data_IF_400008263204
#
_entry.id   IF_400008263204
#
_cell.length_a   1.000
_cell.length_b   1.000
_cell.length_c   1.000
_cell.angle_alpha   90.00
_cell.angle_beta   90.00
_cell.angle_gamma   90.00
#
_symmetry.space_group_name_H-M   'P 1'
#
loop_
_entity.id
_entity.type
_entity.pdbx_description
1 polymer ?
#
# COMPACT_ATOMS: atom_id res chain seq x y z
N UNK A 1 -49.70 -6.45 34.45
CA UNK A 1 -48.01 -7.11 33.97
C UNK A 1 -47.56 -5.92 32.92
N UNK A 2 -46.25 -5.72 33.56
CA UNK A 2 -45.34 -4.67 32.64
C UNK A 2 -44.40 -5.05 32.17
N UNK A 3 -44.72 -4.83 30.89
CA UNK A 3 -43.39 -5.34 29.44
C UNK A 3 -42.25 -4.26 29.53
N UNK A 4 -41.29 -4.75 30.33
CA UNK A 4 -39.56 -4.08 30.28
C UNK A 4 -39.28 -4.07 28.93
N UNK A 5 -39.46 -2.86 27.91
CA UNK A 5 -38.82 -2.89 26.36
C UNK A 5 -36.98 -2.73 26.66
N UNK A 6 -36.37 -3.94 26.49
CA UNK A 6 -34.75 -4.25 26.79
C UNK A 6 -34.71 -3.24 25.36
N UNK A 7 -34.09 -1.80 25.71
CA UNK A 7 -33.54 -1.33 24.28
C UNK A 7 -31.59 -2.01 24.22
N UNK A 8 -31.09 -2.67 23.73
CA UNK A 8 -30.23 -2.78 23.40
C UNK A 8 -29.56 -1.33 22.81
N UNK A 9 -28.31 -1.01 23.19
CA UNK A 9 -27.79 -0.17 23.35
C UNK A 9 -27.08 -0.60 22.29
N UNK A 10 -26.86 -0.45 20.78
CA UNK A 10 -25.77 -0.96 20.09
C UNK A 10 -23.93 -0.06 19.84
N UNK A 11 -23.73 -1.09 20.63
CA UNK A 11 -21.98 -0.23 21.04
C UNK A 11 -21.41 -0.28 19.38
N UNK A 12 -21.74 1.21 19.80
CA UNK A 12 -20.53 1.54 18.24
C UNK A 12 -19.04 1.46 18.38
N UNK A 13 -18.70 0.28 17.99
CA UNK A 13 -17.26 0.12 18.35
C UNK A 13 -16.62 1.14 16.43
N UNK A 14 -15.26 1.91 16.38
CA UNK A 14 -15.27 2.65 15.34
C UNK A 14 -14.07 1.62 14.31
N UNK A 15 -14.61 1.97 13.49
CA UNK A 15 -13.85 1.00 12.57
C UNK A 15 -12.48 1.51 12.47
N UNK A 16 -11.75 0.90 12.35
CA UNK A 16 -10.10 1.35 12.54
C UNK A 16 -9.67 0.65 11.07
N UNK A 17 -9.72 1.51 10.19
CA UNK A 17 -8.77 1.41 8.72
C UNK A 17 -7.18 1.82 9.39
N UNK A 18 -6.35 0.85 8.45
CA UNK A 18 -5.14 1.34 8.59
C UNK A 18 -4.43 0.69 7.18
N UNK A 19 -3.12 0.85 7.06
CA UNK A 19 -2.47 0.96 5.44
C UNK A 19 -1.08 0.24 5.78
N UNK A 20 -0.48 -0.83 4.93
CA UNK A 20 0.57 -1.18 4.50
C UNK A 20 1.10 -0.90 3.15
N UNK A 21 2.16 -0.70 2.96
CA UNK A 21 3.20 -0.05 1.71
C UNK A 21 3.94 -1.01 1.35
N UNK A 22 4.12 -1.53 0.10
CA UNK A 22 4.85 -2.24 -0.63
C UNK A 22 5.70 -1.34 -1.26
N UNK A 23 6.83 -0.70 -1.32
CA UNK A 23 7.60 0.14 -2.01
C UNK A 23 8.22 -1.16 -3.39
N UNK A 24 8.83 -0.53 -4.17
CA UNK A 24 9.81 -1.62 -4.93
C UNK A 24 10.90 -0.86 -4.58
N UNK A 25 12.04 -2.51 -4.41
CA UNK A 25 13.42 -2.53 -3.88
C UNK A 25 14.26 -2.13 -4.60
N UNK A 26 14.77 -0.70 -4.83
CA UNK A 26 16.32 -0.05 -5.61
C UNK A 26 16.78 -1.62 -6.22
N UNK A 27 17.11 -1.83 -7.10
CA UNK A 27 18.09 -3.06 -7.91
C UNK A 27 18.96 -2.50 -8.02
N UNK A 28 19.36 -1.37 -8.49
CA UNK A 28 20.57 -0.57 -9.06
C UNK A 28 20.16 0.81 -8.69
N UNK A 29 21.10 1.37 -7.46
CA UNK A 29 21.32 3.04 -7.72
C UNK A 29 21.41 4.14 -9.13
N UNK A 30 20.79 4.76 -9.07
CA UNK A 30 20.91 5.36 -10.25
C UNK A 30 22.25 7.14 -10.57
N UNK A 31 22.60 7.86 -11.09
CA UNK A 31 23.02 8.80 -11.14
C UNK A 31 22.57 9.80 -11.93
N UNK A 32 22.89 11.15 -12.36
CA UNK A 32 22.64 12.25 -13.09
C UNK A 32 21.87 11.69 -14.66
N UNK A 33 22.75 10.64 -15.20
CA UNK A 33 22.84 10.34 -16.58
C UNK A 33 21.75 9.19 -16.75
N UNK A 34 22.01 8.15 -15.88
CA UNK A 34 20.94 6.87 -15.36
C UNK A 34 20.01 7.05 -14.39
N UNK A 35 18.60 6.25 -14.84
CA UNK A 35 17.53 6.00 -14.17
C UNK A 35 18.02 5.19 -13.11
N UNK A 36 17.35 5.14 -11.62
CA UNK A 36 18.21 4.13 -10.56
C UNK A 36 16.86 2.79 -11.29
N UNK A 37 17.65 1.66 -11.22
CA UNK A 37 16.88 0.61 -11.53
C UNK A 37 15.29 -0.29 -10.29
N UNK A 38 14.60 -1.05 -10.60
CA UNK A 38 13.59 -1.12 -9.35
C UNK A 38 12.92 -2.33 -10.09
N UNK A 39 12.75 -3.08 -8.67
CA UNK A 39 11.70 -4.54 -9.39
C UNK A 39 10.85 -4.50 -10.02
N UNK A 40 10.51 -5.10 -10.56
CA UNK A 40 9.09 -5.11 -10.96
C UNK A 40 7.84 -4.95 -10.31
N UNK A 41 6.70 -4.68 -10.90
CA UNK A 41 5.42 -4.15 -9.62
C UNK A 41 5.05 -5.78 -9.28
N UNK A 42 4.83 -6.60 -10.21
CA UNK A 42 4.76 -8.51 -9.91
C UNK A 42 5.39 -8.87 -8.81
N UNK A 43 6.53 -8.05 -8.64
CA UNK A 43 7.28 -8.37 -7.17
C UNK A 43 6.51 -7.71 -6.11
N UNK A 44 6.16 -7.04 -6.19
CA UNK A 44 5.48 -6.24 -4.76
C UNK A 44 4.34 -7.29 -4.22
N UNK A 45 3.50 -7.89 -5.16
CA UNK A 45 2.43 -8.63 -5.06
C UNK A 45 2.77 -9.82 -4.27
N UNK A 46 3.73 -10.64 -4.45
CA UNK A 46 4.13 -11.60 -4.04
C UNK A 46 4.91 -11.25 -2.51
N UNK A 47 5.06 -10.09 -1.87
CA UNK A 47 5.72 -9.39 -1.04
C UNK A 47 4.66 -9.75 -0.40
N UNK A 48 3.46 -8.76 -0.86
CA UNK A 48 2.30 -8.43 -0.24
C UNK A 48 1.74 -9.72 0.15
N UNK A 49 1.83 -11.06 -0.71
CA UNK A 49 0.91 -11.83 -0.55
C UNK A 49 1.86 -13.16 0.86
N UNK A 50 3.14 -12.87 0.77
CA UNK A 50 3.98 -13.31 1.71
C UNK A 50 3.49 -12.51 3.00
N UNK A 51 3.49 -11.01 3.62
CA UNK A 51 3.02 -10.80 4.35
C UNK A 51 1.59 -10.89 5.12
N UNK A 52 0.77 -11.25 4.22
CA UNK A 52 -0.43 -11.31 4.26
C UNK A 52 -0.67 -12.99 5.27
N UNK A 53 0.44 -13.55 4.45
CA UNK A 53 0.02 -15.23 5.39
C UNK A 53 0.96 -14.81 6.99
N UNK A 54 1.82 -13.96 7.44
CA UNK A 54 2.22 -13.68 8.72
C UNK A 54 1.08 -13.03 9.13
N UNK A 55 0.39 -12.22 8.85
CA UNK A 55 -0.71 -11.27 9.22
C UNK A 55 -2.33 -11.76 9.23
N UNK A 56 -1.93 -12.91 9.41
CA UNK A 56 -3.59 -13.46 9.33
C UNK A 56 -4.82 -13.32 10.27
N UNK A 57 -4.68 -12.42 10.78
CA UNK A 57 -5.94 -11.86 11.92
C UNK A 57 -6.07 -10.41 11.02
N UNK A 58 -5.28 -10.39 9.85
CA UNK A 58 -5.88 -9.09 9.13
C UNK A 58 -6.56 -9.27 7.99
N UNK A 59 -7.54 -7.98 7.72
CA UNK A 59 -8.65 -8.14 6.16
C UNK A 59 -7.87 -7.21 5.42
N UNK A 60 -7.73 -7.40 3.90
CA UNK A 60 -7.92 -6.49 2.92
C UNK A 60 -8.91 -5.69 2.55
N UNK A 61 -8.90 -4.78 2.16
CA UNK A 61 -10.05 -4.03 1.90
C UNK A 61 -10.26 -3.28 0.88
N UNK A 62 -8.98 -2.86 0.41
CA UNK A 62 -8.79 -2.33 -0.69
C UNK A 62 -7.32 -2.57 -1.44
N UNK A 63 -6.82 -2.68 -2.51
CA UNK A 63 -5.54 -2.17 -3.13
C UNK A 63 -5.55 -1.48 -3.78
N UNK A 64 -4.53 -0.81 -3.78
CA UNK A 64 -4.41 0.73 -4.80
C UNK A 64 -2.76 0.39 -5.13
N UNK A 65 -2.64 1.55 -6.10
CA UNK A 65 -1.36 1.69 -6.45
C UNK A 65 -1.29 2.92 -6.41
N UNK A 66 -0.34 3.78 -5.00
CA UNK A 66 0.46 4.78 -4.94
C UNK A 66 1.47 5.41 -5.72
N UNK A 67 1.60 6.59 -6.46
CA UNK A 67 2.41 7.61 -6.94
C UNK A 67 3.78 8.37 -5.56
N UNK A 68 5.18 7.87 -6.08
CA UNK A 68 5.47 8.84 -4.61
C UNK A 68 6.60 8.90 -5.66
N UNK A 69 7.20 10.05 -4.97
CA UNK A 69 8.64 11.45 -5.56
C UNK A 69 9.46 10.16 -5.18
N UNK A 70 10.14 9.45 -6.42
CA UNK A 70 11.51 8.73 -6.25
C UNK A 70 12.94 9.85 -5.69
N UNK A 71 14.07 8.98 -5.36
CA UNK A 71 15.23 9.67 -5.25
C UNK A 71 16.55 8.75 -5.90
N UNK A 72 17.25 9.31 -6.31
CA UNK A 72 18.39 8.70 -7.51
C UNK A 72 19.23 7.59 -6.39
N UNK A 73 19.08 7.79 -5.11
CA UNK A 73 19.78 7.01 -4.32
C UNK A 73 18.68 5.35 -3.92
N UNK A 74 17.86 5.42 -4.54
CA UNK A 74 16.86 5.04 -4.67
C UNK A 74 15.65 4.38 -3.31
N UNK A 75 15.83 5.69 -2.25
CA UNK A 75 15.34 5.74 -0.87
C UNK A 75 13.64 6.69 -2.01
N UNK A 76 12.46 5.60 -0.78
CA UNK A 76 11.60 6.28 -1.42
C UNK A 76 10.97 6.69 0.02
N UNK A 77 9.86 7.80 0.20
CA UNK A 77 9.45 7.96 1.22
C UNK A 77 7.50 8.17 0.72
N UNK A 78 7.00 6.67 1.61
CA UNK A 78 5.29 6.75 0.98
C UNK A 78 4.58 7.67 2.21
N UNK A 79 5.29 8.14 2.79
CA UNK A 79 4.10 8.98 3.70
C UNK A 79 3.86 10.91 2.93
N UNK A 80 4.63 10.84 1.95
CA UNK A 80 4.32 11.97 1.37
C UNK A 80 3.86 12.01 -0.55
N UNK A 81 2.65 12.97 -0.14
CA UNK A 81 2.09 12.83 -0.77
C UNK A 81 2.23 14.36 -1.77
N UNK A 82 2.92 14.96 -1.56
CA UNK A 82 2.72 16.33 -1.68
C UNK A 82 4.17 16.28 -2.28
N UNK A 83 4.92 16.76 -3.63
CA UNK A 83 5.96 17.43 -3.90
C UNK A 83 6.53 18.16 -4.87
N UNK A 84 7.17 19.16 -4.84
CA UNK A 84 7.62 20.28 -6.00
C UNK A 84 8.21 19.29 -7.24
N UNK A 85 7.88 19.96 -8.27
CA UNK A 85 8.81 18.92 -9.78
C UNK A 85 9.95 20.31 -9.55
N UNK A 86 10.72 19.98 -10.17
CA UNK A 86 12.19 20.51 -10.51
C UNK A 86 11.70 21.35 -11.90
N UNK A 87 11.83 22.51 -12.15
CA UNK A 87 12.08 23.36 -13.22
C UNK A 87 13.41 22.67 -14.23
N UNK A 88 13.22 22.01 -15.20
CA UNK A 88 13.64 21.41 -16.63
C UNK A 88 14.49 22.26 -17.20
N UNK A 89 14.41 23.68 -17.42
CA UNK A 89 15.34 24.82 -17.72
C UNK A 89 16.26 25.05 -16.96
N UNK A 90 16.47 24.66 -16.20
CA UNK A 90 17.99 24.74 -15.70
C UNK A 90 18.80 24.14 -14.46
N UNK A 91 17.85 22.75 -14.34
CA UNK A 91 19.29 21.21 -13.63
C UNK A 91 18.70 20.56 -14.63
N UNK A 92 19.81 19.89 -15.01
CA UNK A 92 19.18 18.42 -15.42
C UNK A 92 18.66 17.36 -14.61
N UNK A 93 17.58 17.80 -13.74
CA UNK A 93 16.89 17.03 -12.52
C UNK A 93 15.63 16.75 -13.21
N UNK A 94 15.59 14.85 -13.49
CA UNK A 94 14.45 14.35 -14.26
C UNK A 94 13.61 14.41 -13.01
N UNK A 95 12.49 14.10 -12.89
CA UNK A 95 11.86 14.13 -11.50
C UNK A 95 11.51 12.57 -12.22
N UNK A 96 11.47 11.49 -10.65
CA UNK A 96 11.56 10.46 -10.79
C UNK A 96 10.31 9.65 -10.20
N UNK A 97 9.37 9.24 -10.50
CA UNK A 97 8.19 8.88 -9.91
C UNK A 97 8.20 7.18 -9.80
N UNK A 98 7.52 6.87 -8.55
CA UNK A 98 7.73 5.22 -8.51
C UNK A 98 6.43 4.87 -7.63
N UNK A 99 6.21 3.80 -8.87
CA UNK A 99 4.62 3.10 -8.43
C UNK A 99 5.11 2.22 -7.39
N UNK A 100 4.12 2.46 -6.22
CA UNK A 100 3.98 1.50 -4.38
C UNK A 100 2.87 0.95 -4.49
N UNK A 101 2.88 -0.51 -4.05
CA UNK A 101 1.30 -1.08 -3.61
C UNK A 101 0.92 -0.95 -2.18
N UNK A 102 -0.35 -0.08 -2.43
CA UNK A 102 -0.60 0.19 -0.90
C UNK A 102 -1.70 -0.90 -0.56
N UNK A 103 -2.05 -1.88 0.90
CA UNK A 103 -2.92 -2.38 1.26
C UNK A 103 -3.86 -1.95 1.89
N UNK A 104 -5.16 -1.48 1.94
CA UNK A 104 -5.95 -1.07 3.13
C UNK A 104 -6.76 -1.86 3.60
N UNK A 105 -6.16 -2.06 5.04
CA UNK A 105 -6.26 -3.37 6.08
C UNK A 105 -7.23 -3.12 7.11
N UNK A 106 -7.78 -4.06 7.72
CA UNK A 106 -8.61 -4.42 9.09
C UNK A 106 -8.17 -5.27 9.66
N UNK A 107 -8.77 -5.21 11.13
CA UNK A 107 -8.82 -6.35 11.91
C UNK A 107 -10.14 -7.21 11.09
N UNK A 108 -9.89 -8.62 10.79
CA UNK A 108 -10.57 -9.89 10.42
C UNK A 108 -11.68 -9.82 11.44
N UNK A 109 -13.37 -10.16 11.51
CA UNK A 109 -14.03 -10.42 12.57
C UNK A 109 -14.27 -12.11 12.08
N UNK A 110 -14.96 -12.38 13.66
CA UNK A 110 -15.34 -13.93 13.51
C UNK A 110 -16.26 -14.50 12.25
N UNK A 111 -16.71 -13.86 11.89
CA UNK A 111 -17.40 -14.30 10.33
C UNK A 111 -16.58 -14.21 9.11
N UNK A 112 -15.20 -13.56 9.02
CA UNK A 112 -14.45 -13.58 7.88
C UNK A 112 -13.46 -15.27 7.66
N UNK A 113 -13.45 -15.51 6.80
CA UNK A 113 -12.95 -16.95 6.09
C UNK A 113 -11.12 -17.03 7.25
N UNK A 114 -10.89 -17.93 7.54
CA UNK A 114 -9.90 -18.63 8.22
C UNK A 114 -8.71 -18.45 7.67
N UNK A 115 -8.51 -18.64 5.93
CA UNK A 115 -8.06 -18.86 5.16
C UNK A 115 -7.02 -17.23 4.76
N UNK A 116 -5.41 -17.01 4.75
CA UNK A 116 -4.95 -15.52 4.15
C UNK A 116 -5.68 -15.30 3.40
N UNK A 117 -5.67 -13.88 2.96
CA UNK A 117 -6.08 -13.44 1.63
C UNK A 117 -5.16 -13.62 0.65
N UNK A 118 -5.42 -13.57 -0.81
CA UNK A 118 -3.85 -13.52 -1.59
C UNK A 118 -4.65 -12.55 -3.01
N UNK A 119 -3.90 -11.76 -2.96
CA UNK A 119 -4.21 -10.70 -3.66
C UNK A 119 -3.43 -10.95 -5.41
N UNK A 120 -4.42 -10.72 -6.20
CA UNK A 120 -3.60 -11.44 -7.87
C UNK A 120 -3.50 -9.96 -8.60
N UNK A 121 -3.23 -9.83 -10.19
CA UNK A 121 -3.01 -9.01 -10.91
C UNK A 121 -3.35 -9.65 -12.15
N UNK A 122 -4.56 -9.09 -12.90
CA UNK A 122 -4.78 -9.02 -14.00
C UNK A 122 -4.27 -8.37 -15.16
N UNK A 123 -3.65 -8.06 -16.11
CA UNK A 123 -3.21 -7.58 -17.38
C UNK A 123 -4.58 -7.68 -18.25
N UNK A 124 -5.18 -6.76 -18.51
CA UNK A 124 -6.30 -6.59 -19.42
C UNK A 124 -4.99 -6.09 -21.05
N UNK A 125 -5.47 -7.05 -21.35
CA UNK A 125 -4.84 -6.84 -22.85
C UNK A 125 -6.08 -6.39 -23.52
#
# INVERSE_FOLDING_TARGET
MTTVKTTMSQQYVPFKLSYVDFPPRCAGAGNVICSPDYERFDSLLKKANEWLKTHSNLKVKVCESVEVKGRYDGVVDTNKSCFFEADHSKRRMRNLFIRVLRLWIVQKEPTDPIEPQQIGYIRKL
#
